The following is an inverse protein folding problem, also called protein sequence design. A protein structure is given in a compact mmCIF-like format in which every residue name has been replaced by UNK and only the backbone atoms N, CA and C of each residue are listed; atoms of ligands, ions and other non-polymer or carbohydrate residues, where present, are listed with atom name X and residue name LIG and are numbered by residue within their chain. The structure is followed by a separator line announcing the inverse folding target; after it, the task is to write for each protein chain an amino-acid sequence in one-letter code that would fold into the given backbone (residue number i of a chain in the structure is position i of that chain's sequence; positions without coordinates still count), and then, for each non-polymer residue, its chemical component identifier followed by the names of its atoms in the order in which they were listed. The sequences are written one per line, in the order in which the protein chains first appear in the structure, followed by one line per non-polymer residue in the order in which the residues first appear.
data_IF_458948996295
#
_entry.id   IF_458948996295
#
_cell.length_a   1.000
_cell.length_b   1.000
_cell.length_c   1.000
_cell.angle_alpha   90.00
_cell.angle_beta   90.00
_cell.angle_gamma   90.00
#
_symmetry.space_group_name_H-M   'P 1'
#
loop_
_entity.id
_entity.type
_entity.pdbx_description
1 polymer ?
#
# COMPACT_ATOMS: atom_id res chain seq x y z
N UNK A 1 8.20 -5.18 -11.94
CA UNK A 1 8.58 -4.29 -12.99
C UNK A 1 10.22 -3.92 -13.65
N UNK A 2 11.10 -4.23 -14.96
CA UNK A 2 12.21 -4.30 -14.94
C UNK A 2 12.45 -2.89 -15.38
N UNK A 3 12.17 -1.81 -16.22
CA UNK A 3 12.13 -0.87 -16.79
C UNK A 3 11.22 0.47 -16.97
N UNK A 4 9.96 0.04 -16.47
CA UNK A 4 8.90 0.77 -16.45
C UNK A 4 7.83 0.97 -15.52
N UNK A 5 6.89 1.88 -15.65
CA UNK A 5 5.97 2.22 -14.49
C UNK A 5 4.68 1.36 -14.71
N UNK A 6 4.03 1.05 -13.58
CA UNK A 6 2.87 0.40 -13.91
C UNK A 6 2.02 0.83 -12.57
N UNK A 7 0.39 0.77 -13.30
CA UNK A 7 -0.46 1.12 -12.71
C UNK A 7 -1.49 -0.12 -12.40
N UNK A 8 -1.81 -0.80 -11.33
CA UNK A 8 -3.09 -1.62 -11.19
C UNK A 8 -3.90 -1.55 -10.37
N UNK A 9 -5.23 -1.35 -10.76
CA UNK A 9 -6.43 -1.52 -9.85
C UNK A 9 -6.94 -2.82 -8.94
N UNK A 10 -7.22 -3.11 -7.61
CA UNK A 10 -7.55 -4.03 -7.24
C UNK A 10 -8.61 -3.73 -6.51
N UNK A 11 -9.56 -4.79 -6.99
CA UNK A 11 -11.20 -4.53 -6.40
C UNK A 11 -11.87 -5.74 -5.74
N UNK A 12 -10.34 -6.71 -5.29
CA UNK A 12 -10.80 -8.46 -4.85
C UNK A 12 -12.05 -7.26 -3.52
N UNK A 13 -12.65 -8.18 -3.10
CA UNK A 13 -13.47 -8.26 -1.48
C UNK A 13 -13.08 -8.82 -0.29
N UNK A 14 -12.07 -9.78 -0.92
CA UNK A 14 -11.50 -10.50 0.05
C UNK A 14 -9.73 -10.93 -0.31
N UNK A 15 -9.09 -9.34 0.38
CA UNK A 15 -7.59 -8.76 -0.49
C UNK A 15 -6.97 -9.50 0.55
N UNK A 16 -6.05 -10.74 0.38
CA UNK A 16 -5.25 -11.28 1.63
C UNK A 16 -3.48 -11.18 1.37
N UNK A 17 -3.30 -10.19 0.33
CA UNK A 17 -1.63 -9.66 0.30
C UNK A 17 -1.30 -10.12 -1.20
N UNK A 18 -0.51 -9.99 -2.04
CA UNK A 18 0.50 -9.96 -3.06
C UNK A 18 2.20 -9.88 -2.85
N UNK A 19 2.51 -9.58 -3.60
CA UNK A 19 3.89 -9.39 -3.90
C UNK A 19 4.62 -8.57 -5.13
N UNK A 20 5.40 -7.39 -4.92
CA UNK A 20 5.65 -5.95 -5.98
C UNK A 20 7.16 -6.45 -5.56
N UNK A 21 7.90 -6.22 -7.15
CA UNK A 21 9.18 -5.63 -7.46
C UNK A 21 9.47 -5.25 -8.25
N UNK A 22 10.41 -4.17 -8.36
CA UNK A 22 10.08 -3.72 -9.05
C UNK A 22 11.66 -3.27 -9.47
N UNK A 23 13.02 -3.42 -9.94
CA UNK A 23 14.48 -2.73 -10.02
C UNK A 23 14.70 -2.01 -10.61
N UNK A 24 14.09 -1.12 -11.95
CA UNK A 24 13.49 0.39 -12.17
C UNK A 24 12.17 0.50 -12.71
N UNK A 25 11.79 1.60 -11.81
CA UNK A 25 10.53 2.43 -12.03
C UNK A 25 9.75 2.41 -10.97
N UNK A 26 8.39 2.62 -11.42
CA UNK A 26 7.52 2.69 -10.35
C UNK A 26 6.14 1.77 -10.40
N UNK A 27 5.36 1.55 -9.26
CA UNK A 27 4.17 1.16 -9.45
C UNK A 27 3.13 1.33 -8.49
N UNK A 28 2.22 2.61 -9.16
CA UNK A 28 1.04 2.54 -8.88
C UNK A 28 -0.06 1.64 -8.32
N UNK A 29 -0.36 1.43 -6.93
CA UNK A 29 -1.82 0.41 -6.78
C UNK A 29 -2.56 1.02 -6.44
N UNK A 30 -4.00 0.66 -6.82
CA UNK A 30 -5.26 1.65 -6.30
C UNK A 30 -6.02 -0.33 -5.81
N UNK A 31 -6.05 0.50 -4.11
CA UNK A 31 -7.36 -0.52 -3.80
C UNK A 31 -8.20 0.54 -3.60
N UNK A 32 -8.50 1.21 -3.99
CA UNK A 32 -9.86 2.06 -3.20
C UNK A 32 -11.61 1.28 -3.85
N UNK A 33 -11.11 0.40 -4.28
CA UNK A 33 -12.46 -0.83 -4.22
C UNK A 33 -12.36 -2.06 -3.94
N UNK A 34 -11.47 -2.41 -3.60
CA UNK A 34 -11.06 -3.42 -2.48
C UNK A 34 -11.23 -3.42 -0.89
N UNK A 35 -11.74 -4.57 -0.33
CA UNK A 35 -11.91 -5.30 0.90
C UNK A 35 -10.68 -5.84 1.35
N UNK A 36 -10.51 -5.84 2.74
CA UNK A 36 -9.44 -6.83 3.39
C UNK A 36 -10.28 -8.20 3.78
N UNK A 37 -9.59 -8.98 3.60
CA UNK A 37 -10.12 -10.06 4.50
C UNK A 37 -9.63 -9.67 6.02
N UNK A 38 -10.33 -10.78 6.63
CA UNK A 38 -9.81 -11.01 8.52
C UNK A 38 -8.76 -11.37 8.98
N UNK A 39 -7.87 -10.80 9.95
CA UNK A 39 -6.62 -10.54 10.06
C UNK A 39 -5.39 -9.58 9.52
N UNK A 40 -4.37 -10.84 8.74
CA UNK A 40 -3.38 -9.63 7.78
C UNK A 40 -3.42 -10.13 6.45
N UNK A 41 -3.59 -8.50 5.99
CA UNK A 41 -3.20 -8.51 4.34
C UNK A 41 -2.04 -8.07 4.08
N UNK A 42 -1.09 -9.37 3.87
CA UNK A 42 0.48 -8.87 3.36
C UNK A 42 0.95 -8.29 2.42
N UNK A 43 1.76 -7.14 1.89
CA UNK A 43 2.08 -6.85 0.59
C UNK A 43 3.48 -6.58 0.70
N UNK A 44 4.01 -7.72 0.50
CA UNK A 44 5.40 -7.61 0.24
C UNK A 44 6.32 -6.96 -0.96
N UNK A 45 7.30 -5.82 -0.54
CA UNK A 45 7.66 -4.95 -1.47
C UNK A 45 9.30 -5.35 -1.63
N UNK A 46 9.44 -5.49 -3.05
CA UNK A 46 10.95 -5.48 -3.33
C UNK A 46 11.42 -4.36 -4.67
N UNK A 47 12.37 -3.10 -3.93
CA UNK A 47 12.52 -2.05 -5.23
C UNK A 47 13.91 -1.72 -5.21
N UNK A 48 14.57 -1.88 -6.04
CA UNK A 48 15.61 -1.22 -6.28
C UNK A 48 15.96 0.06 -6.56
N UNK A 49 15.71 0.72 -7.87
CA UNK A 49 15.28 1.96 -8.32
C UNK A 49 13.78 2.40 -8.65
N UNK A 50 13.62 3.50 -7.61
CA UNK A 50 11.89 4.08 -7.89
C UNK A 50 11.43 3.91 -7.11
N UNK A 51 9.75 3.56 -6.73
CA UNK A 51 9.09 3.08 -6.03
C UNK A 51 7.67 2.79 -6.04
N UNK A 52 7.03 2.42 -5.19
CA UNK A 52 5.58 1.85 -4.45
C UNK A 52 5.00 3.53 -3.94
N UNK A 53 3.75 3.63 -5.31
CA UNK A 53 2.51 4.65 -4.46
C UNK A 53 1.24 3.45 -4.65
N UNK A 54 0.78 3.41 -2.72
CA UNK A 54 -0.52 2.55 -2.82
C UNK A 54 -1.47 4.00 -2.38
N UNK A 55 -2.63 3.77 -2.95
CA UNK A 55 -4.28 4.82 -2.80
C UNK A 55 -4.68 3.65 -2.20
N UNK A 56 -5.31 3.66 -0.81
CA UNK A 56 -6.05 2.91 0.12
C UNK A 56 -6.77 3.58 0.48
N UNK A 57 -8.38 2.71 0.41
CA UNK A 57 -9.38 2.95 1.75
C UNK A 57 -8.75 3.73 3.16
N UNK A 58 -9.60 4.60 3.44
CA UNK A 58 -9.12 6.02 4.91
C UNK A 58 -9.51 5.28 5.73
N UNK A 59 -10.57 3.89 5.92
CA UNK A 59 -10.56 3.38 6.88
C UNK A 59 -9.68 2.13 7.40
N UNK A 60 -8.84 2.04 6.48
CA UNK A 60 -7.93 0.76 6.98
C UNK A 60 -7.03 0.80 7.93
N UNK A 61 -6.13 -0.32 8.79
CA UNK A 61 -5.59 -0.07 9.61
C UNK A 61 -4.18 -0.35 8.68
N UNK A 62 -3.70 -0.06 8.77
CA UNK A 62 -2.33 0.26 7.80
C UNK A 62 -1.10 0.27 8.47
N UNK A 63 -0.27 -0.93 8.56
CA UNK A 63 1.69 -1.43 9.36
C UNK A 63 2.11 -0.96 8.29
N UNK A 64 3.47 -0.47 8.26
CA UNK A 64 4.22 -0.20 7.90
C UNK A 64 5.78 -0.40 8.20
N UNK A 65 6.14 -1.09 7.50
CA UNK A 65 7.21 -2.56 8.09
C UNK A 65 8.54 -2.54 6.78
N UNK A 66 8.26 -1.39 6.20
CA UNK A 66 9.54 -1.47 4.97
C UNK A 66 10.80 -0.67 5.51
N UNK A 67 12.24 -1.19 5.54
CA UNK A 67 13.57 -0.79 5.36
C UNK A 67 13.94 0.03 4.33
N UNK A 68 14.11 1.15 4.39
CA UNK A 68 15.35 2.09 3.36
C UNK A 68 16.31 1.86 3.61
N UNK A 69 16.89 2.22 2.53
CA UNK A 69 18.71 2.61 2.62
C UNK A 69 18.83 3.89 2.44
N UNK A 70 18.47 3.90 0.93
CA UNK A 70 18.59 5.97 0.19
C UNK A 70 17.22 5.87 0.18
N UNK A 71 16.32 6.43 0.52
CA UNK A 71 14.88 6.97 0.67
C UNK A 71 14.04 6.79 1.38
N UNK A 72 12.90 7.40 1.36
CA UNK A 72 11.43 7.05 2.74
C UNK A 72 10.46 7.07 2.11
N UNK A 73 9.48 5.96 2.95
CA UNK A 73 8.55 5.53 2.64
C UNK A 73 7.35 6.57 3.56
N UNK A 74 6.40 7.35 3.11
CA UNK A 74 5.56 8.59 3.66
C UNK A 74 3.91 8.20 3.41
N UNK A 75 3.73 8.38 4.79
CA UNK A 75 1.97 7.96 4.77
C UNK A 75 1.53 9.32 4.71
N UNK A 76 0.82 9.34 3.91
CA UNK A 76 0.04 10.84 3.75
C UNK A 76 -1.57 10.89 3.31
N UNK A 77 -1.66 9.98 4.17
CA UNK A 77 -3.08 9.54 4.00
C UNK A 77 -4.19 10.17 5.11
N UNK A 78 -5.13 11.23 4.71
CA UNK A 78 -6.07 11.67 5.41
C UNK A 78 -6.89 10.59 5.93
N UNK A 79 -6.57 10.46 7.92
CA UNK A 79 -7.27 9.33 8.69
C UNK A 79 -8.46 9.67 8.81
N UNK A 80 -9.36 8.61 8.65
CA UNK A 80 -10.68 8.84 9.59
C UNK A 80 -10.73 8.50 10.81
N UNK A 81 -11.92 8.97 12.39
CA UNK A 81 -11.56 9.16 13.17
C UNK A 81 -11.35 7.57 13.12
N UNK A 82 -10.86 7.12 14.60
CA UNK A 82 -10.73 5.74 14.82
C UNK A 82 -11.71 5.01 15.06
N UNK A 83 -12.74 5.45 15.20
CA UNK A 83 -14.21 4.48 15.25
C UNK A 83 -14.48 4.08 14.55
N UNK A 84 -14.00 4.48 12.92
CA UNK A 84 -14.43 3.71 11.75
C UNK A 84 -13.53 2.78 11.52
N UNK A 85 -12.60 2.82 11.75
CA UNK A 85 -11.47 1.90 11.86
C UNK A 85 -11.06 0.28 12.71
N UNK A 86 -11.32 -0.68 11.44
CA UNK A 86 -11.65 -2.10 12.02
C UNK A 86 -10.43 -2.58 12.08
N UNK A 87 -9.80 -2.48 13.62
CA UNK A 87 -8.43 -3.13 14.05
C UNK A 87 -8.30 -4.59 13.90
N UNK A 88 -9.61 -5.16 13.31
CA UNK A 88 -9.25 -7.08 13.29
C UNK A 88 -8.68 -7.00 12.24
N UNK A 89 -8.42 -6.31 10.98
CA UNK A 89 -8.21 -6.08 9.50
C UNK A 89 -6.91 -5.27 9.28
N UNK A 90 -6.47 -5.98 8.80
CA UNK A 90 -4.81 -5.03 8.70
C UNK A 90 -3.84 -5.38 7.52
N UNK A 91 -3.65 -4.43 6.60
CA UNK A 91 -2.97 -4.05 5.67
C UNK A 91 -1.71 -3.86 6.06
N UNK A 92 -0.63 -4.79 5.74
CA UNK A 92 0.72 -4.74 5.91
C UNK A 92 1.64 -4.71 5.06
N UNK A 93 2.19 -3.43 4.81
CA UNK A 93 3.20 -3.33 3.94
C UNK A 93 4.59 -3.92 4.44
N UNK A 94 5.07 -4.43 3.75
CA UNK A 94 6.62 -4.97 4.20
C UNK A 94 7.68 -4.98 3.29
N UNK A 95 8.60 -4.79 3.37
CA UNK A 95 10.54 -5.35 2.62
C UNK A 95 10.80 -4.64 2.69
N UNK A 96 11.90 -4.07 1.51
CA UNK A 96 12.99 -3.41 1.22
C UNK A 96 12.94 -2.74 -0.22
N UNK A 97 12.97 -1.52 0.17
CA UNK A 97 13.62 -0.37 -0.77
C UNK A 97 14.99 0.36 -0.99
N UNK A 98 15.75 0.30 -2.10
CA UNK A 98 17.33 0.35 -1.97
C UNK A 98 17.29 2.27 -2.31
N UNK A 99 17.00 1.93 -4.17
CA UNK A 99 17.26 3.72 -3.98
C UNK A 99 15.48 4.28 -4.31
N UNK A 100 15.03 5.23 -4.22
CA UNK A 100 13.62 5.59 -4.07
C UNK A 100 12.77 4.63 -2.84
N UNK A 101 11.28 4.73 -2.74
CA UNK A 101 10.67 5.27 -1.26
C UNK A 101 8.78 4.65 -1.74
N UNK A 102 8.14 4.72 -1.09
CA UNK A 102 7.10 4.56 -0.68
C UNK A 102 6.27 6.04 -0.43
N UNK A 103 4.82 5.83 -1.54
CA UNK A 103 3.97 7.01 -1.01
C UNK A 103 2.82 6.32 -1.05
N UNK A 104 1.87 6.19 0.44
CA UNK A 104 0.54 5.79 1.07
C UNK A 104 -0.50 7.20 1.08
N UNK A 105 -1.62 6.81 0.48
CA UNK A 105 -2.39 8.14 0.10
C UNK A 105 -3.64 7.45 0.71
N UNK A 106 -4.76 7.84 1.14
CA UNK A 106 -5.97 7.38 1.00
C UNK A 106 -7.19 8.98 0.46
N UNK A 107 -8.25 7.68 0.09
CA UNK A 107 -9.48 8.36 -0.30
C UNK A 107 -10.57 8.11 0.79
N UNK A 108 -10.99 9.25 0.94
CA UNK A 108 -12.61 9.13 1.77
C UNK A 108 -13.38 8.52 1.22
N UNK A 109 -14.37 7.66 1.63
CA UNK A 109 -14.74 7.16 1.01
C UNK A 109 -16.15 8.00 1.61
N UNK A 110 -17.37 8.59 0.79
CA UNK A 110 -18.37 8.97 1.34
C UNK A 110 -19.09 8.31 1.96
N UNK A 111 -19.50 7.87 3.09
CA UNK A 111 -20.44 7.27 3.62
C UNK A 111 -21.71 8.19 3.27
N UNK A 112 -22.66 7.13 2.77
CA UNK A 112 -23.74 7.54 2.21
C UNK A 112 -24.79 6.88 3.47
#
# INVERSE_FOLDING_TARGET
NIFSGSKLTVVSQNFKGGRISNIFGGTEIDFTQAELQDGDAIVDIDCIFGGVKFLLPADWHVIIDVNTIFGEVSDKRQMVTSEYVDFSKRFIIRGNCVFGGGEIKSVLRRVK
#
